data_IF_541554455294
#
_entry.id   IF_541554455294
#
_cell.length_a   1.000
_cell.length_b   1.000
_cell.length_c   1.000
_cell.angle_alpha   90.00
_cell.angle_beta   90.00
_cell.angle_gamma   90.00
#
_symmetry.space_group_name_H-M   'P 1'
#
loop_
_entity.id
_entity.type
_entity.pdbx_description
1 polymer ?
#
# COMPACT_ATOMS: atom_id res chain seq x y z
N UNK A 1 10.57 -26.50 23.12
CA UNK A 1 9.85 -25.43 23.32
C UNK A 1 9.78 -24.29 22.82
N UNK A 2 10.73 -23.90 21.86
CA UNK A 2 10.98 -22.98 21.33
C UNK A 2 9.93 -23.30 19.95
N UNK A 3 9.69 -23.92 19.33
CA UNK A 3 9.28 -24.25 17.75
C UNK A 3 7.68 -23.76 18.15
N UNK A 4 7.17 -24.38 19.27
CA UNK A 4 5.82 -23.94 19.76
C UNK A 4 5.35 -22.88 19.72
N UNK A 5 6.25 -21.75 20.73
CA UNK A 5 6.25 -20.53 20.81
C UNK A 5 6.25 -19.76 19.71
N UNK A 6 6.96 -20.09 19.08
CA UNK A 6 7.05 -19.20 17.84
C UNK A 6 6.05 -19.22 17.30
N UNK A 7 5.00 -20.27 16.68
CA UNK A 7 4.22 -20.37 16.09
C UNK A 7 2.49 -19.71 16.94
N UNK A 8 2.86 -20.34 18.37
CA UNK A 8 1.67 -19.27 19.13
C UNK A 8 2.06 -17.60 19.25
N UNK A 9 3.14 -17.37 18.64
CA UNK A 9 3.19 -15.79 18.71
C UNK A 9 2.79 -15.31 17.40
N UNK A 10 3.19 -16.04 16.17
CA UNK A 10 2.00 -15.75 15.00
C UNK A 10 1.14 -15.62 14.86
N UNK A 11 0.50 -16.67 15.46
CA UNK A 11 -1.33 -16.59 15.70
C UNK A 11 -1.87 -15.94 16.32
N UNK A 12 -1.22 -15.14 17.49
CA UNK A 12 -1.92 -14.10 18.44
C UNK A 12 -1.25 -13.13 17.66
N UNK A 13 -0.59 -12.63 16.87
CA UNK A 13 -0.74 -11.27 16.11
C UNK A 13 -1.35 -11.19 15.39
N UNK A 14 -1.56 -12.51 14.45
CA UNK A 14 -2.76 -12.34 13.42
C UNK A 14 -4.01 -12.43 14.13
N UNK A 15 -4.35 -12.83 15.14
CA UNK A 15 -5.84 -12.50 15.94
C UNK A 15 -5.67 -10.95 15.82
N UNK A 16 -4.73 -10.33 16.82
CA UNK A 16 -4.82 -9.08 17.01
C UNK A 16 -4.80 -8.20 15.35
N UNK A 17 -4.30 -8.37 14.55
CA UNK A 17 -3.76 -7.93 12.95
C UNK A 17 -5.72 -8.12 12.44
N UNK A 18 -6.46 -9.02 12.98
CA UNK A 18 -7.24 -8.78 12.02
C UNK A 18 -8.24 -8.23 12.87
N UNK A 19 -7.82 -7.68 14.43
CA UNK A 19 -8.95 -6.80 14.42
C UNK A 19 -8.12 -5.34 14.76
N UNK A 20 -7.27 -5.38 13.87
CA UNK A 20 -6.74 -3.62 13.99
C UNK A 20 -7.64 -2.56 13.95
N UNK A 21 -8.98 -2.78 13.75
CA UNK A 21 -9.75 -1.90 13.06
C UNK A 21 -10.43 -1.56 14.40
N UNK A 22 -10.73 -2.67 15.09
CA UNK A 22 -11.80 -2.53 16.64
C UNK A 22 -11.67 -0.94 17.35
N UNK A 23 -12.56 -0.07 17.89
CA UNK A 23 -12.24 0.69 18.01
C UNK A 23 -12.37 2.07 17.32
N UNK A 24 -11.62 1.94 15.84
CA UNK A 24 -12.38 3.08 15.30
C UNK A 24 -13.19 4.43 15.43
N UNK A 25 -12.92 5.23 14.72
CA UNK A 25 -14.01 6.27 14.90
C UNK A 25 -13.46 6.55 13.29
N UNK A 26 -14.14 5.94 12.33
CA UNK A 26 -14.33 6.57 11.13
C UNK A 26 -13.52 6.30 10.52
N UNK A 27 -12.52 6.83 9.58
CA UNK A 27 -11.14 6.12 9.00
C UNK A 27 -9.67 6.43 9.76
N UNK A 28 -10.32 6.40 11.28
CA UNK A 28 -9.12 6.69 11.83
C UNK A 28 -9.21 5.58 12.95
N UNK A 29 -8.66 4.73 12.82
CA UNK A 29 -8.29 3.26 13.95
C UNK A 29 -7.36 3.24 14.83
N UNK A 30 -7.65 2.17 15.75
CA UNK A 30 -7.09 2.50 17.19
C UNK A 30 -5.76 2.11 17.07
N UNK A 31 -4.70 2.43 17.89
CA UNK A 31 -3.39 1.95 18.05
C UNK A 31 -3.30 0.63 18.30
N UNK A 32 -4.30 0.09 19.07
CA UNK A 32 -4.20 -0.87 20.90
C UNK A 32 -4.09 -2.08 19.78
N UNK A 33 -4.78 -2.62 19.15
CA UNK A 33 -4.47 -4.17 18.14
C UNK A 33 -3.69 -3.78 17.27
N UNK A 34 -3.21 -2.93 16.44
CA UNK A 34 -2.35 -2.85 16.08
C UNK A 34 -0.63 -3.01 16.30
N UNK A 35 -0.70 -2.24 17.48
CA UNK A 35 0.61 -2.24 18.31
C UNK A 35 0.92 -3.58 19.11
N UNK A 36 -0.22 -4.29 19.13
CA UNK A 36 0.14 -5.70 19.91
C UNK A 36 0.44 -6.58 19.01
N UNK A 37 -0.25 -6.33 17.76
CA UNK A 37 0.09 -7.34 16.33
C UNK A 37 1.62 -7.08 16.36
N UNK A 38 1.91 -5.76 16.18
CA UNK A 38 3.87 -5.28 15.93
C UNK A 38 4.98 -6.15 16.87
N UNK A 39 3.94 -5.73 18.26
CA UNK A 39 4.73 -6.80 19.09
C UNK A 39 4.85 -8.15 18.97
N UNK A 40 4.16 -8.38 19.11
CA UNK A 40 4.06 -10.64 18.53
C UNK A 40 5.06 -10.56 17.37
N UNK A 41 4.73 -10.31 16.34
CA UNK A 41 5.44 -10.71 14.79
C UNK A 41 6.81 -10.14 15.18
N UNK A 42 7.09 -8.63 15.88
CA UNK A 42 8.46 -8.26 16.44
C UNK A 42 9.21 -9.56 17.33
N UNK A 43 8.48 -10.32 18.01
CA UNK A 43 8.52 -11.42 18.62
C UNK A 43 9.61 -12.71 17.91
N UNK A 44 8.13 -12.91 17.23
CA UNK A 44 7.99 -14.03 16.29
C UNK A 44 9.83 -13.68 15.05
N UNK A 45 9.74 -12.22 15.28
CA UNK A 45 10.71 -12.54 13.60
C UNK A 45 12.25 -13.07 14.29
N UNK A 46 12.68 -13.62 15.52
CA UNK A 46 13.82 -13.98 16.17
C UNK A 46 13.95 -15.40 15.78
N UNK A 47 12.93 -15.80 15.53
CA UNK A 47 12.41 -17.28 15.24
C UNK A 47 12.78 -17.60 13.84
N UNK A 48 13.53 -18.76 13.38
CA UNK A 48 13.78 -18.34 11.94
C UNK A 48 12.39 -19.33 11.15
N UNK A 49 11.95 -20.12 11.88
CA UNK A 49 10.80 -21.16 11.73
C UNK A 49 9.22 -20.37 11.51
N UNK A 50 9.47 -18.91 11.86
CA UNK A 50 8.13 -18.09 12.18
C UNK A 50 8.78 -16.51 10.94
N UNK A 51 9.84 -16.32 10.86
CA UNK A 51 10.42 -15.12 10.54
C UNK A 51 10.50 -14.89 8.74
N UNK A 52 9.76 -14.93 7.90
CA UNK A 52 9.69 -14.80 6.65
C UNK A 52 7.72 -14.35 7.42
N UNK A 53 6.48 -14.78 7.94
CA UNK A 53 5.04 -14.89 7.84
C UNK A 53 5.33 -13.47 9.06
N UNK A 54 5.95 -13.60 10.20
CA UNK A 54 6.54 -12.55 10.85
C UNK A 54 7.05 -10.90 10.02
N UNK A 55 7.81 -11.54 9.13
CA UNK A 55 8.10 -10.57 8.61
C UNK A 55 6.98 -9.47 7.90
N UNK A 56 6.08 -10.46 6.93
CA UNK A 56 5.23 -10.12 6.06
C UNK A 56 3.98 -9.49 6.86
N UNK A 57 4.02 -9.99 7.66
CA UNK A 57 2.59 -9.22 8.87
C UNK A 57 3.75 -7.57 9.45
N UNK A 58 4.93 -7.91 10.06
CA UNK A 58 5.11 -6.52 10.41
C UNK A 58 5.45 -5.69 9.19
N UNK A 59 5.31 -5.85 7.98
CA UNK A 59 5.32 -4.69 6.94
C UNK A 59 3.60 -4.65 6.62
N UNK A 60 2.90 -5.15 6.93
CA UNK A 60 1.38 -4.96 6.87
C UNK A 60 0.72 -3.59 8.03
N UNK A 61 1.48 -4.61 8.58
CA UNK A 61 1.43 -3.79 10.47
C UNK A 61 1.75 -2.37 10.20
N UNK A 62 2.93 -2.32 10.08
CA UNK A 62 3.44 -0.89 10.04
C UNK A 62 2.87 0.14 8.88
N UNK A 63 2.62 -0.55 7.53
CA UNK A 63 1.53 0.38 6.94
C UNK A 63 0.53 1.04 7.13
N UNK A 64 -0.32 -0.39 7.72
CA UNK A 64 -1.62 0.28 8.47
C UNK A 64 -1.78 0.76 9.82
N UNK A 65 -0.50 0.97 10.53
CA UNK A 65 -0.39 1.58 11.58
C UNK A 65 -0.16 2.99 11.39
N UNK A 66 0.65 3.40 10.45
CA UNK A 66 1.29 4.50 9.85
C UNK A 66 0.18 5.36 8.92
N UNK A 67 -0.39 4.79 8.42
CA UNK A 67 -1.74 5.75 7.30
C UNK A 67 -3.17 5.95 7.64
N UNK A 68 -3.47 4.90 8.98
CA UNK A 68 -4.81 4.59 9.69
C UNK A 68 -5.13 4.79 11.18
N UNK A 69 -3.69 4.50 11.77
CA UNK A 69 -3.85 5.09 13.23
C UNK A 69 -3.50 6.03 14.03
N UNK A 70 -2.38 6.40 12.88
CA UNK A 70 -1.04 7.57 13.56
C UNK A 70 -1.68 8.91 12.59
N UNK A 71 -1.55 9.91 13.53
CA UNK A 71 -2.17 11.77 12.74
C UNK A 71 -0.64 12.47 12.77
N UNK A 72 0.25 12.34 13.96
CA UNK A 72 1.30 12.83 13.51
C UNK A 72 2.06 12.53 12.68
N UNK A 73 2.86 13.75 11.96
CA UNK A 73 3.82 13.63 10.84
C UNK A 73 4.90 13.16 10.98
N UNK A 74 5.44 13.31 12.05
CA UNK A 74 7.06 12.72 12.62
C UNK A 74 6.70 11.20 13.58
N UNK A 75 5.38 11.34 13.97
CA UNK A 75 5.74 9.45 13.93
C UNK A 75 5.28 8.80 12.56
N UNK A 76 4.38 9.23 11.75
CA UNK A 76 4.09 8.63 10.40
C UNK A 76 5.56 8.62 9.98
N UNK A 77 6.34 9.53 9.89
CA UNK A 77 7.59 8.51 9.46
C UNK A 77 8.93 8.29 9.63
N UNK A 78 8.33 7.74 11.02
CA UNK A 78 9.27 6.90 11.52
C UNK A 78 8.60 5.26 11.34
N UNK A 79 7.79 5.27 11.54
CA UNK A 79 6.63 3.83 11.09
C UNK A 79 6.95 3.79 9.63
N UNK A 80 6.78 4.77 8.91
CA UNK A 80 7.01 4.40 7.36
C UNK A 80 8.40 3.62 6.98
N UNK A 81 9.56 5.03 7.71
CA UNK A 81 10.72 4.74 7.95
C UNK A 81 11.60 3.13 8.50
N UNK A 82 10.70 2.57 9.21
CA UNK A 82 10.79 1.39 9.44
C UNK A 82 10.22 -0.05 8.41
N UNK A 83 9.07 0.54 7.74
CA UNK A 83 8.51 -0.41 7.46
C UNK A 83 9.38 -0.47 5.66
N UNK A 84 9.55 0.56 5.27
CA UNK A 84 10.45 1.11 4.32
C UNK A 84 12.69 -0.51 4.16
N UNK A 85 12.34 0.36 5.39
CA UNK A 85 13.73 -0.50 5.72
C UNK A 85 13.55 -2.53 6.17
N UNK A 86 12.91 -2.46 6.45
CA UNK A 86 12.21 -4.07 6.57
C UNK A 86 11.97 -4.88 5.00
N UNK A 87 11.33 -3.62 4.85
CA UNK A 87 10.65 -4.15 3.11
C UNK A 87 12.29 -4.61 2.32
N UNK A 88 12.95 -3.60 1.89
CA UNK A 88 14.56 -3.49 1.30
C UNK A 88 15.44 -4.87 2.02
N UNK A 89 15.23 -5.17 3.48
CA UNK A 89 16.02 -6.60 3.76
C UNK A 89 15.15 -7.78 3.09
N UNK A 90 14.21 -7.70 3.16
CA UNK A 90 13.60 -9.00 2.65
C UNK A 90 12.96 -9.40 1.51
N UNK A 91 13.24 -8.14 1.13
CA UNK A 91 13.58 -8.28 -1.11
C UNK A 91 14.58 -8.74 -1.30
N UNK A 92 15.51 -8.46 -0.49
CA UNK A 92 16.91 -9.23 -0.71
C UNK A 92 16.89 -10.47 -0.62
N UNK A 93 16.34 -10.99 0.90
CA UNK A 93 16.41 -12.40 1.02
C UNK A 93 15.70 -12.90 0.63
N UNK A 94 14.23 -12.71 0.48
CA UNK A 94 12.80 -13.56 -0.57
C UNK A 94 13.30 -12.87 -2.53
N UNK A 95 14.21 -12.70 -3.30
CA UNK A 95 14.02 -12.14 -4.36
C UNK A 95 12.57 -12.32 -5.61
N UNK A 96 12.37 -13.62 -5.34
CA UNK A 96 11.29 -14.41 -5.92
C UNK A 96 10.10 -14.37 -5.58
N UNK A 97 9.83 -13.32 -4.25
CA UNK A 97 8.39 -13.08 -3.34
C UNK A 97 7.66 -12.40 -4.02
N UNK A 98 6.27 -12.15 -4.97
CA UNK A 98 6.09 -10.85 -5.02
C UNK A 98 5.15 -10.44 -3.83
N UNK A 99 4.94 -11.07 -3.00
CA UNK A 99 4.35 -10.48 -1.75
C UNK A 99 5.34 -9.36 -1.05
N UNK A 100 6.65 -9.94 -0.64
CA UNK A 100 7.68 -8.97 -0.11
C UNK A 100 7.88 -7.78 -0.87
N UNK A 101 7.80 -7.90 -2.35
CA UNK A 101 8.15 -6.75 -3.21
C UNK A 101 6.70 -6.04 -2.82
N UNK A 102 5.61 -6.16 -3.30
CA UNK A 102 4.28 -5.54 -3.14
C UNK A 102 4.71 -4.37 -1.81
N UNK A 103 4.91 -5.29 -0.94
CA UNK A 103 4.62 -4.56 0.46
C UNK A 103 5.31 -3.99 0.97
N UNK A 104 6.40 -4.23 0.25
CA UNK A 104 7.82 -2.92 0.36
C UNK A 104 7.12 -1.62 -0.37
N UNK A 105 6.68 -1.99 -1.36
CA UNK A 105 5.99 -0.73 -2.06
C UNK A 105 5.18 0.11 -1.74
N UNK A 106 3.98 -0.61 -1.02
CA UNK A 106 3.20 -0.25 -0.14
C UNK A 106 3.86 0.95 0.92
N UNK A 107 4.60 0.19 1.69
CA UNK A 107 5.52 1.03 2.22
C UNK A 107 6.13 1.99 1.83
N UNK A 108 7.42 1.97 0.86
CA UNK A 108 8.04 3.00 -0.05
C UNK A 108 6.92 4.09 -0.67
N UNK A 109 5.79 3.90 -1.21
CA UNK A 109 5.14 4.88 -1.42
C UNK A 109 4.65 5.48 -0.47
N UNK A 110 4.02 5.11 0.94
CA UNK A 110 3.58 6.14 1.61
C UNK A 110 4.49 6.85 2.33
N UNK A 111 5.76 6.42 2.54
CA UNK A 111 7.04 6.91 2.82
C UNK A 111 7.63 7.89 1.99
N UNK A 112 7.37 7.99 0.64
CA UNK A 112 7.84 9.46 -0.19
C UNK A 112 6.54 10.21 -0.04
N UNK A 113 5.24 9.84 0.55
CA UNK A 113 4.12 11.26 0.36
C UNK A 113 4.31 11.45 1.68
N UNK A 114 4.65 10.71 2.93
CA UNK A 114 5.49 11.61 4.16
C UNK A 114 6.04 12.29 4.04
N UNK A 115 7.13 12.25 3.38
CA UNK A 115 8.55 12.96 3.67
C UNK A 115 8.96 13.82 2.44
N UNK A 116 8.17 13.85 1.54
CA UNK A 116 7.81 14.63 0.53
C UNK A 116 8.87 14.35 -0.83
N UNK A 117 8.43 15.21 -1.59
CA UNK A 117 9.15 14.92 -3.24
C UNK A 117 10.41 15.43 -3.37
N UNK A 118 10.92 15.92 -2.96
CA UNK A 118 12.66 16.05 -2.72
C UNK A 118 13.44 14.90 -2.41
N UNK A 119 12.68 14.39 -1.03
CA UNK A 119 13.45 13.23 -0.65
C UNK A 119 13.39 12.48 -1.16
N UNK A 120 12.05 12.17 -1.91
CA UNK A 120 11.64 10.89 -2.73
C UNK A 120 12.26 10.84 -3.91
N UNK A 121 12.72 11.90 -4.53
CA UNK A 121 13.37 12.02 -5.88
C UNK A 121 15.03 11.70 -5.58
N UNK A 122 15.20 12.41 -4.34
CA UNK A 122 17.34 11.84 -4.03
C UNK A 122 17.26 10.26 -3.49
N UNK A 123 16.39 9.40 -3.53
CA UNK A 123 16.28 8.21 -2.82
C UNK A 123 15.95 7.55 -3.85
N UNK A 124 15.82 7.80 -5.62
CA UNK A 124 15.30 7.33 -6.28
C UNK A 124 13.93 6.49 -6.64
N UNK A 125 13.30 6.60 -5.23
CA UNK A 125 12.26 6.18 -4.85
C UNK A 125 10.85 5.94 -6.18
N UNK A 126 10.88 6.54 -7.43
CA UNK A 126 10.03 6.26 -8.49
C UNK A 126 11.19 5.08 -9.67
N UNK A 127 12.33 4.96 -9.74
CA UNK A 127 12.59 4.06 -10.35
C UNK A 127 13.03 2.62 -9.81
N UNK A 128 12.37 2.78 -8.19
CA UNK A 128 12.35 1.64 -7.05
C UNK A 128 10.99 1.08 -7.62
N UNK A 129 9.94 2.06 -7.60
CA UNK A 129 8.47 1.57 -7.66
C UNK A 129 8.68 1.03 -9.03
N UNK A 130 9.07 1.57 -10.00
CA UNK A 130 8.84 1.01 -11.51
C UNK A 130 9.85 -0.31 -11.58
N UNK A 131 10.48 -0.64 -11.33
CA UNK A 131 11.71 -2.07 -11.07
C UNK A 131 10.69 -2.83 -10.22
N UNK A 132 10.49 -2.39 -9.68
CA UNK A 132 9.64 -3.78 -8.37
C UNK A 132 8.18 -4.20 -8.18
N UNK A 133 7.62 -2.66 -9.49
CA UNK A 133 6.42 -3.36 -9.82
C UNK A 133 6.60 -3.88 -11.65
N UNK A 134 7.29 -3.83 -12.51
CA UNK A 134 7.40 -4.55 -13.26
C UNK A 134 7.94 -6.18 -12.83
N UNK A 135 8.46 -6.55 -11.59
CA UNK A 135 8.94 -7.34 -11.05
C UNK A 135 8.09 -8.17 -10.87
N UNK A 136 6.81 -7.55 -10.07
CA UNK A 136 5.67 -8.23 -9.65
C UNK A 136 4.91 -8.94 -10.11
N UNK A 137 4.79 -7.64 -11.22
CA UNK A 137 4.16 -8.47 -12.83
C UNK A 137 4.57 -9.85 -13.52
N UNK A 138 5.86 -10.06 -13.50
CA UNK A 138 6.37 -11.02 -14.52
C UNK A 138 6.49 -12.00 -12.54
N UNK A 139 6.62 -11.97 -11.72
CA UNK A 139 6.59 -12.95 -10.31
C UNK A 139 5.12 -13.50 -10.50
N UNK A 140 3.68 -12.51 -10.57
CA UNK A 140 2.69 -12.95 -10.34
C UNK A 140 1.54 -11.72 -10.86
N UNK A 141 1.05 -11.71 -12.09
CA UNK A 141 0.14 -10.79 -12.59
C UNK A 141 -0.61 -10.49 -11.98
N UNK A 142 -1.47 -11.28 -11.28
CA UNK A 142 -2.29 -11.46 -10.50
C UNK A 142 -2.66 -10.86 -8.98
N UNK A 143 -1.76 -11.18 -8.43
CA UNK A 143 -1.14 -10.53 -6.78
C UNK A 143 -1.55 -9.48 -6.55
N UNK A 144 -2.57 -9.43 -5.27
CA UNK A 144 -3.11 -8.47 -4.95
C UNK A 144 -4.52 -7.47 -5.96
N UNK A 145 -5.06 -8.93 -6.94
CA UNK A 145 -5.91 -7.74 -7.71
C UNK A 145 -5.36 -6.77 -8.59
N UNK A 146 -4.03 -7.68 -9.58
CA UNK A 146 -2.99 -6.96 -10.00
C UNK A 146 -2.68 -5.94 -9.50
N UNK A 147 -2.07 -5.85 -8.10
CA UNK A 147 -1.07 -4.45 -7.19
C UNK A 147 0.16 -4.48 -8.15
N UNK A 148 0.87 -5.51 -9.11
CA UNK A 148 1.71 -4.70 -9.39
C UNK A 148 1.34 -3.66 -10.65
N UNK A 149 0.40 -3.95 -11.47
CA UNK A 149 0.28 -2.92 -12.62
C UNK A 149 -0.97 -1.94 -11.72
N UNK A 150 -1.26 -1.53 -10.84
CA UNK A 150 -2.13 -0.56 -9.47
C UNK A 150 -0.16 0.27 -9.56
N UNK A 151 0.82 -0.48 -9.03
CA UNK A 151 1.51 0.26 -8.62
C UNK A 151 2.69 1.30 -9.56
N UNK A 152 2.78 0.41 -10.62
CA UNK A 152 3.53 0.96 -11.88
C UNK A 152 2.58 2.12 -12.53
N UNK A 153 1.12 1.72 -12.82
CA UNK A 153 0.36 3.27 -12.87
C UNK A 153 0.30 4.26 -12.24
N UNK A 154 -0.01 4.14 -10.70
CA UNK A 154 0.45 5.16 -9.68
C UNK A 154 2.14 5.95 -9.84
N UNK A 155 2.73 5.04 -10.18
CA UNK A 155 4.37 5.64 -10.13
C UNK A 155 4.33 6.59 -11.46
N UNK A 156 3.50 6.23 -12.74
CA UNK A 156 3.85 6.91 -13.78
C UNK A 156 2.69 8.64 -13.81
N UNK A 157 1.91 8.20 -12.40
CA UNK A 157 0.73 9.19 -12.52
C UNK A 157 1.28 10.05 -11.43
N UNK A 158 2.11 9.98 -10.18
CA UNK A 158 2.25 10.30 -9.07
C UNK A 158 3.49 11.32 -9.61
N UNK A 159 4.88 10.51 -10.13
CA UNK A 159 6.06 10.94 -10.19
C UNK A 159 6.31 12.30 -10.86
N UNK A 160 7.09 13.37 -10.43
CA UNK A 160 7.35 14.54 -11.58
C UNK A 160 7.73 14.12 -12.94
N UNK A 161 7.47 15.14 -14.08
CA UNK A 161 8.28 14.66 -14.97
C UNK A 161 9.91 16.00 -14.46
N UNK A 162 11.11 15.50 -14.53
CA UNK A 162 12.23 16.29 -14.33
C UNK A 162 13.29 15.46 -15.60
N UNK A 163 13.26 17.17 -16.53
CA UNK A 163 14.53 16.64 -17.43
C UNK A 163 15.43 16.33 -17.32
N UNK A 164 16.04 15.43 -18.06
CA UNK A 164 17.61 14.33 -17.92
C UNK A 164 17.44 13.64 -16.69
N UNK A 165 16.32 13.49 -15.92
CA UNK A 165 16.83 13.15 -14.60
C UNK A 165 15.29 11.85 -14.36
N UNK A 166 14.65 12.40 -14.68
CA UNK A 166 13.09 11.30 -14.27
C UNK A 166 12.20 11.33 -16.10
N UNK A 167 12.43 11.27 -16.90
CA UNK A 167 11.68 11.45 -18.48
C UNK A 167 10.75 10.61 -18.53
N UNK A 168 10.79 9.31 -18.05
CA UNK A 168 9.38 7.98 -18.34
C UNK A 168 7.87 8.34 -17.37
N UNK A 169 7.72 9.10 -16.58
CA UNK A 169 6.59 9.19 -16.21
C UNK A 169 5.38 9.73 -16.64
N UNK A 170 4.59 8.95 -17.27
CA UNK A 170 3.49 9.63 -18.29
C UNK A 170 2.20 9.33 -17.71
N UNK A 171 1.00 10.09 -18.15
CA UNK A 171 -0.49 9.95 -17.98
C UNK A 171 -0.92 8.86 -19.22
N UNK A 172 -0.45 8.35 -19.99
CA UNK A 172 -0.83 7.65 -21.30
C UNK A 172 -0.47 5.98 -20.75
N UNK A 173 0.32 5.76 -20.24
CA UNK A 173 0.92 5.03 -19.38
C UNK A 173 0.32 4.63 -17.91
N UNK A 174 0.31 5.73 -17.68
CA UNK A 174 -0.67 5.74 -16.25
C UNK A 174 -1.79 5.19 -16.14
N UNK A 175 -2.89 5.87 -17.09
CA UNK A 175 -4.14 4.86 -17.81
C UNK A 175 -4.20 3.66 -17.79
N UNK A 176 -3.19 3.29 -18.92
CA UNK A 176 -2.64 1.95 -19.07
C UNK A 176 -2.92 1.15 -18.15
N UNK A 177 -1.89 1.42 -17.44
CA UNK A 177 -1.37 0.32 -16.05
C UNK A 177 -2.54 0.42 -14.75
N UNK A 178 -2.99 1.40 -14.57
CA UNK A 178 -4.41 1.68 -13.84
C UNK A 178 -5.26 0.44 -14.11
N UNK A 179 -5.81 0.81 -15.37
CA UNK A 179 -6.91 -0.05 -16.28
C UNK A 179 -6.95 -1.49 -16.16
N UNK A 180 -5.59 -1.69 -16.24
CA UNK A 180 -5.08 -3.02 -16.30
C UNK A 180 -5.60 -3.54 -14.84
N UNK A 181 -5.08 -2.83 -13.83
CA UNK A 181 -5.33 -2.75 -12.32
C UNK A 181 -6.44 -3.19 -12.01
N UNK A 182 -7.38 -2.03 -12.70
CA UNK A 182 -8.91 -2.58 -12.20
C UNK A 182 -9.52 -3.75 -12.92
N UNK A 183 -8.84 -4.26 -14.48
CA UNK A 183 -9.29 -5.21 -15.02
C UNK A 183 -8.77 -6.20 -14.49
N UNK A 184 -8.01 -6.58 -13.47
CA UNK A 184 -7.74 -7.73 -12.81
C UNK A 184 -7.97 -7.82 -11.68
N UNK A 185 -8.91 -9.48 -11.52
CA UNK A 185 -9.21 -10.00 -10.05
C UNK A 185 -10.27 -9.58 -9.59
N UNK A 186 -10.40 -8.78 -8.47
CA UNK A 186 -11.35 -8.13 -8.35
C UNK A 186 -11.21 -6.24 -8.07
N UNK A 187 -11.24 -5.43 -8.39
CA UNK A 187 -11.08 -4.08 -8.31
C UNK A 187 -11.39 -3.53 -7.01
N UNK A 188 -9.95 -3.03 -6.72
CA UNK A 188 -10.02 -2.09 -5.16
C UNK A 188 -10.55 -1.25 -5.26
N UNK A 189 -11.16 -0.19 -4.82
CA UNK A 189 -11.54 1.09 -4.47
C UNK A 189 -10.71 2.28 -4.89
N UNK A 190 -9.14 1.83 -4.09
CA UNK A 190 -8.21 2.92 -4.24
C UNK A 190 -7.51 2.67 -5.80
N UNK A 191 -7.84 1.67 -6.89
CA UNK A 191 -7.41 1.15 -7.98
C UNK A 191 -8.20 1.92 -8.76
N UNK A 192 -9.57 2.13 -8.67
CA UNK A 192 -10.75 3.00 -8.95
C UNK A 192 -10.92 4.62 -9.31
N UNK A 193 -10.34 5.02 -7.52
CA UNK A 193 -9.90 6.25 -7.19
C UNK A 193 -8.45 6.88 -8.31
N UNK A 194 -7.58 5.70 -8.16
CA UNK A 194 -6.76 6.76 -8.92
C UNK A 194 -6.67 6.31 -10.56
N UNK A 195 -7.40 5.03 -11.06
CA UNK A 195 -7.93 5.56 -12.31
C UNK A 195 -8.42 6.61 -12.60
N UNK A 196 -9.61 7.16 -11.84
CA UNK A 196 -10.18 8.44 -11.86
C UNK A 196 -9.54 9.35 -12.09
N UNK A 197 -8.58 9.69 -11.06
CA UNK A 197 -7.83 10.63 -11.07
C UNK A 197 -6.64 10.82 -12.17
N UNK A 198 -6.61 9.79 -12.84
CA UNK A 198 -5.53 9.63 -14.31
C UNK A 198 -6.52 9.90 -15.26
N UNK A 199 -7.76 9.30 -15.43
CA UNK A 199 -8.53 10.29 -16.52
C UNK A 199 -9.23 11.42 -16.61
N UNK A 200 -9.02 12.08 -15.25
CA UNK A 200 -9.42 13.25 -15.31
C UNK A 200 -8.18 14.45 -15.69
N UNK A 201 -7.01 14.22 -15.01
CA UNK A 201 -6.14 14.68 -15.78
C UNK A 201 -5.92 14.83 -17.35
N UNK A 202 -6.55 13.36 -18.12
CA UNK A 202 -6.26 13.55 -19.49
C UNK A 202 -7.51 13.83 -20.13
N UNK A 203 -8.60 14.80 -19.35
CA UNK A 203 -9.97 15.79 -20.09
C UNK A 203 -11.16 14.65 -19.84
N UNK A 204 -10.97 13.27 -19.35
CA UNK A 204 -11.73 12.39 -19.26
C UNK A 204 -12.83 12.30 -18.08
N UNK A 205 -13.42 13.44 -18.05
CA UNK A 205 -13.77 13.83 -16.40
C UNK A 205 -15.20 12.96 -16.39
N UNK A 206 -16.31 12.50 -17.86
CA UNK A 206 -17.11 11.91 -17.24
C UNK A 206 -17.41 10.08 -17.31
N UNK A 207 -15.69 9.82 -17.31
CA UNK A 207 -15.49 8.43 -17.11
C UNK A 207 -14.58 8.24 -15.73
N UNK A 208 -13.96 9.41 -15.10
CA UNK A 208 -13.36 9.66 -13.85
C UNK A 208 -15.08 10.02 -12.86
N UNK A 209 -15.53 10.62 -13.05
CA UNK A 209 -17.16 10.81 -12.26
C UNK A 209 -17.90 9.26 -12.57
N UNK A 210 -17.75 8.10 -13.31
CA UNK A 210 -18.45 7.35 -12.95
C UNK A 210 -18.03 6.02 -11.85
N UNK A 211 -16.21 6.48 -12.10
CA UNK A 211 -15.89 5.28 -11.71
C UNK A 211 -15.97 5.75 -10.06
N UNK A 212 -15.32 7.17 -9.68
CA UNK A 212 -15.89 7.57 -8.25
C UNK A 212 -17.34 7.08 -7.78
N UNK A 213 -18.47 7.41 -8.53
CA UNK A 213 -19.61 7.12 -8.15
C UNK A 213 -20.04 5.87 -7.76
N UNK A 214 -19.06 4.81 -8.50
CA UNK A 214 -18.94 3.38 -8.47
C UNK A 214 -18.45 3.36 -6.53
N UNK A 215 -17.33 3.82 -6.92
CA UNK A 215 -16.63 3.87 -5.18
C UNK A 215 -17.86 4.35 -4.03
N UNK A 216 -18.33 5.32 -4.66
CA UNK A 216 -19.06 5.89 -3.52
C UNK A 216 -20.11 5.19 -2.75
N UNK A 217 -20.78 4.63 -3.82
CA UNK A 217 -22.21 3.46 -3.43
C UNK A 217 -21.13 1.71 -3.06
N UNK A 218 -20.62 1.95 -2.89
CA UNK A 218 -20.09 -0.06 -2.63
C UNK A 218 -20.18 0.52 -1.34
N UNK A 219 -20.30 -0.57 -0.80
CA UNK A 219 -20.83 -1.16 0.66
C UNK A 219 -19.50 -1.47 1.31
N UNK A 220 -18.91 -0.58 2.47
CA UNK A 220 -17.71 -1.04 3.14
C UNK A 220 -17.75 -2.39 3.93
N UNK A 221 -16.73 -2.82 3.46
CA UNK A 221 -16.11 -4.52 4.00
C UNK A 221 -16.13 -4.13 5.54
N UNK A 222 -16.52 -5.60 6.53
CA UNK A 222 -16.30 -5.14 7.79
C UNK A 222 -14.87 -5.87 8.51
N UNK A 223 -14.29 -6.55 7.47
CA UNK A 223 -12.80 -6.82 7.86
C UNK A 223 -11.85 -5.59 7.20
N UNK A 224 -12.15 -4.68 6.54
CA UNK A 224 -11.09 -3.62 5.74
C UNK A 224 -11.99 -2.29 6.16
N UNK A 225 -13.03 -2.31 7.22
CA UNK A 225 -13.36 -0.95 7.49
C UNK A 225 -13.15 0.12 7.28
N UNK A 226 -11.48 0.38 7.84
CA UNK A 226 -11.12 1.50 8.15
C UNK A 226 -10.33 2.45 6.45
N UNK A 227 -10.33 1.14 5.59
CA UNK A 227 -8.98 1.23 4.58
C UNK A 227 -10.67 1.79 3.93
N UNK A 228 -11.71 1.04 3.62
CA UNK A 228 -12.77 1.22 2.90
C UNK A 228 -13.30 2.63 2.52
N UNK A 229 -14.09 3.14 4.19
CA UNK A 229 -13.98 4.27 4.56
C UNK A 229 -13.19 5.61 4.00
N UNK A 230 -11.46 5.35 4.29
CA UNK A 230 -10.54 6.17 3.44
C UNK A 230 -10.74 6.31 2.12
N UNK A 231 -10.87 5.23 1.38
CA UNK A 231 -11.45 5.08 -0.08
C UNK A 231 -11.85 6.21 -0.72
N UNK A 232 -13.43 5.69 0.08
CA UNK A 232 -14.61 6.25 0.12
C UNK A 232 -14.64 7.81 0.47
N UNK A 233 -13.51 8.02 1.27
CA UNK A 233 -13.53 9.71 1.47
C UNK A 233 -12.79 10.40 0.59
N UNK A 234 -11.74 9.56 -0.22
CA UNK A 234 -10.81 10.03 -1.07
C UNK A 234 -12.31 10.30 -2.75
N UNK A 235 -12.80 9.06 -2.49
CA UNK A 235 -13.90 9.38 -3.88
C UNK A 235 -14.54 10.40 -4.02
N UNK A 236 -14.82 10.67 -2.38
CA UNK A 236 -15.52 12.01 -2.59
C UNK A 236 -15.21 13.34 -2.85
N UNK A 237 -13.95 13.32 -2.21
CA UNK A 237 -12.93 14.81 -2.20
C UNK A 237 -12.90 14.79 -4.13
N UNK A 238 -12.44 13.91 -4.60
CA UNK A 238 -11.99 13.92 -5.87
C UNK A 238 -13.04 14.09 -6.90
N UNK A 239 -14.59 13.63 -6.33
CA UNK A 239 -15.93 14.33 -6.88
C UNK A 239 -16.52 15.61 -6.91
N UNK A 240 -15.80 16.52 -5.51
CA UNK A 240 -15.94 17.72 -5.61
C UNK A 240 -15.08 18.64 -6.17
N UNK A 241 -13.91 18.33 -6.46
CA UNK A 241 -12.86 18.67 -7.46
C UNK A 241 -12.95 18.57 -9.03
N UNK A 242 -13.73 17.90 -9.06
CA UNK A 242 -14.27 17.54 -10.69
C UNK A 242 -15.03 18.46 -10.91
#
# INVERSE_FOLDING_TARGET
MMIASAKAGINEGADFYTKRQDGSKGTLASTENIDKAIEQFSAALLSPESEKDAALYLLKSYYYKAEFAIQDKDEKKKIFNEGKALGEKYIKKYPTSAEFRYWYLVNLGSWAQVYGILTAAREGVSDLMKTHSEKIIELDPEYQNGGGYFMLGAVHFKSPYIPFLLSWPDNDDAIKYLQLSVDTGNAEMNQKNFLAQALSKDGRDKKARALLEEVLNTEPSTTTLVEDLDDIEEARQLLEDL
#
